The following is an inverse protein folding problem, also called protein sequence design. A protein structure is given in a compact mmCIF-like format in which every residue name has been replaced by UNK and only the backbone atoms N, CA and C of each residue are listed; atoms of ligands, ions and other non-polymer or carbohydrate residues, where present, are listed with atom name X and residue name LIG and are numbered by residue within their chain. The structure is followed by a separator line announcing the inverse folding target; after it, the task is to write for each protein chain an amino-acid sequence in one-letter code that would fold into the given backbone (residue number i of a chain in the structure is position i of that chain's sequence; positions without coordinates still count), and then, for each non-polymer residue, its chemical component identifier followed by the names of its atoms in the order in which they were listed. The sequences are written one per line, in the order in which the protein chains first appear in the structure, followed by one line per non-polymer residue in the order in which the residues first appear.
data_IF_963213226232
#
_entry.id   IF_963213226232
#
_cell.length_a   1.000
_cell.length_b   1.000
_cell.length_c   1.000
_cell.angle_alpha   90.00
_cell.angle_beta   90.00
_cell.angle_gamma   90.00
#
_symmetry.space_group_name_H-M   'P 1'
#
loop_
_entity.id
_entity.type
_entity.pdbx_description
1 polymer ?
#
# COMPACT_ATOMS: atom_id res chain seq x y z
N UNK A 1 20.57 20.50 -22.87
CA UNK A 1 19.51 19.82 -21.95
C UNK A 1 20.24 18.34 -22.00
N UNK A 2 21.11 18.11 -21.47
CA UNK A 2 21.54 16.34 -20.68
C UNK A 2 19.89 15.81 -20.24
N UNK A 3 19.47 14.67 -21.03
CA UNK A 3 18.34 14.11 -20.91
C UNK A 3 18.49 13.61 -19.40
N UNK A 4 17.54 13.57 -18.19
CA UNK A 4 17.88 13.26 -17.05
C UNK A 4 17.63 11.72 -17.56
N UNK A 5 18.51 10.70 -17.60
CA UNK A 5 18.52 9.67 -17.29
C UNK A 5 18.34 9.09 -16.43
N UNK A 6 16.94 8.56 -16.71
CA UNK A 6 16.45 7.63 -15.47
C UNK A 6 17.77 6.70 -14.98
N UNK A 7 17.23 6.85 -13.49
CA UNK A 7 18.29 5.13 -12.92
C UNK A 7 16.96 3.85 -13.24
N UNK A 8 17.50 3.10 -13.17
CA UNK A 8 17.31 1.71 -13.37
C UNK A 8 17.23 1.06 -12.01
N UNK A 9 16.47 0.43 -11.29
CA UNK A 9 16.80 -0.48 -9.97
C UNK A 9 16.78 -2.14 -11.11
N UNK A 10 17.32 -3.25 -11.07
CA UNK A 10 17.04 -4.22 -11.06
C UNK A 10 17.33 -4.97 -9.81
N UNK A 11 16.07 -6.30 -9.99
CA UNK A 11 16.12 -7.03 -8.82
C UNK A 11 15.49 -8.60 -9.61
N UNK A 12 15.72 -9.41 -8.84
CA UNK A 12 15.36 -10.74 -8.86
C UNK A 12 14.76 -11.36 -7.73
N UNK A 13 14.11 -12.48 -7.76
CA UNK A 13 13.57 -13.41 -6.55
C UNK A 13 14.73 -13.52 -5.43
N UNK A 14 15.95 -13.65 -5.87
CA UNK A 14 17.50 -13.75 -4.80
C UNK A 14 17.42 -12.59 -3.77
N UNK A 15 16.87 -10.80 -4.33
CA UNK A 15 17.18 -10.03 -4.20
C UNK A 15 15.78 -10.15 -2.69
N UNK A 16 15.41 -10.93 -2.91
CA UNK A 16 14.26 -10.77 -1.63
C UNK A 16 14.77 -11.13 0.10
N UNK A 17 14.34 -10.11 0.72
CA UNK A 17 14.94 -10.46 2.40
C UNK A 17 13.53 -11.48 2.84
N UNK A 18 14.26 -12.84 2.96
CA UNK A 18 12.71 -13.47 3.36
C UNK A 18 12.59 -13.27 5.12
N UNK A 19 13.74 -13.24 5.88
CA UNK A 19 13.03 -12.61 7.14
C UNK A 19 13.76 -11.21 7.77
N UNK A 20 12.60 -10.73 8.61
CA UNK A 20 13.12 -9.36 9.13
C UNK A 20 12.96 -8.97 10.71
N UNK A 21 13.45 -8.67 11.27
CA UNK A 21 13.06 -9.01 12.78
C UNK A 21 12.71 -7.35 13.47
N UNK A 22 11.41 -7.01 14.01
CA UNK A 22 10.65 -6.12 14.57
C UNK A 22 11.17 -6.12 16.27
N UNK A 23 12.19 -5.22 16.39
CA UNK A 23 12.42 -5.14 17.61
C UNK A 23 12.77 -3.88 18.22
N UNK A 24 12.40 -3.26 19.20
CA UNK A 24 12.59 -1.88 19.70
C UNK A 24 14.29 -1.37 19.85
N UNK A 25 14.93 -2.55 20.31
CA UNK A 25 16.59 -2.51 20.40
C UNK A 25 17.21 -2.61 18.80
N UNK A 26 16.46 -2.42 18.43
CA UNK A 26 17.31 -2.99 16.74
C UNK A 26 17.87 -1.74 15.70
N UNK A 27 17.28 -0.72 16.20
CA UNK A 27 18.07 0.66 15.95
C UNK A 27 19.23 0.92 15.20
N UNK A 28 20.43 0.27 15.09
CA UNK A 28 21.63 0.35 15.00
C UNK A 28 21.90 -0.97 13.96
N UNK A 29 21.94 -2.07 13.85
CA UNK A 29 22.50 -3.59 13.50
C UNK A 29 22.11 -4.40 11.97
N UNK A 30 20.74 -3.99 11.57
CA UNK A 30 20.67 -4.48 10.18
C UNK A 30 20.92 -3.54 9.63
N UNK A 31 21.77 -4.53 8.53
CA UNK A 31 21.84 -3.82 7.41
C UNK A 31 21.40 -3.68 6.53
N UNK A 32 20.76 -2.18 5.87
CA UNK A 32 20.06 -1.72 5.05
C UNK A 32 19.86 -2.75 3.05
N UNK A 33 19.04 -3.64 2.67
CA UNK A 33 19.00 -3.51 1.57
C UNK A 33 19.11 -3.15 0.70
N UNK A 34 19.52 -3.40 -0.79
CA UNK A 34 20.02 -2.63 -2.26
C UNK A 34 18.77 -1.15 -2.49
N UNK A 35 17.88 -2.16 -1.92
CA UNK A 35 16.22 -1.52 -2.40
C UNK A 35 16.11 0.04 -1.46
N UNK A 36 16.42 -0.61 -0.40
CA UNK A 36 16.37 0.39 0.96
C UNK A 36 17.70 1.61 0.70
N UNK A 37 18.71 1.48 0.33
CA UNK A 37 19.53 2.24 0.67
C UNK A 37 19.49 3.64 -0.63
N UNK A 38 18.95 2.47 -1.64
CA UNK A 38 18.47 3.08 -3.16
C UNK A 38 16.92 4.54 -2.89
N UNK A 39 15.89 3.24 -2.38
CA UNK A 39 14.57 4.47 -2.27
C UNK A 39 15.24 5.65 -0.87
N UNK A 40 15.75 5.29 -0.73
CA UNK A 40 15.88 6.30 0.72
C UNK A 40 16.83 7.27 0.66
N UNK A 41 18.05 7.02 -0.26
CA UNK A 41 19.10 8.13 -0.80
C UNK A 41 18.48 8.99 -1.61
N UNK A 42 18.03 8.59 -2.73
CA UNK A 42 17.18 9.34 -3.46
C UNK A 42 16.17 9.95 -3.53
N UNK A 43 15.42 9.58 -2.18
CA UNK A 43 14.19 10.80 -1.52
C UNK A 43 14.96 11.36 -0.51
N UNK A 44 16.13 11.51 -0.51
CA UNK A 44 16.60 12.44 0.53
C UNK A 44 17.42 13.81 -0.61
N UNK A 45 17.73 12.70 -1.49
CA UNK A 45 18.37 13.65 -2.31
C UNK A 45 17.63 14.54 -3.07
N UNK A 46 16.67 14.37 -3.81
CA UNK A 46 15.06 14.91 -4.05
C UNK A 46 14.91 15.86 -3.50
N UNK A 47 14.54 15.62 -1.49
CA UNK A 47 14.42 16.57 -0.32
C UNK A 47 15.52 17.71 -0.55
N UNK A 48 16.35 17.66 -0.63
CA UNK A 48 17.67 18.36 -0.71
C UNK A 48 17.78 19.31 -2.41
N UNK A 49 17.33 18.93 -2.55
CA UNK A 49 16.81 19.45 -4.56
C UNK A 49 15.56 20.69 -4.15
N UNK A 50 14.73 20.20 -2.93
CA UNK A 50 13.93 21.26 -2.82
C UNK A 50 12.54 20.60 -4.29
N UNK A 51 12.19 19.75 -4.08
CA UNK A 51 10.94 19.12 -4.81
C UNK A 51 10.00 18.84 -4.69
N UNK A 52 9.63 18.90 -3.25
CA UNK A 52 8.62 18.73 -2.36
C UNK A 52 7.99 19.92 -2.15
N UNK A 53 6.44 20.15 -2.40
CA UNK A 53 5.51 21.12 -1.78
C UNK A 53 6.45 21.65 -0.12
N UNK A 54 6.99 20.73 0.53
CA UNK A 54 7.03 21.38 1.90
C UNK A 54 8.60 20.41 2.43
N UNK A 55 9.12 20.33 3.28
CA UNK A 55 10.10 20.24 4.12
C UNK A 55 9.31 19.48 5.29
N UNK A 56 10.01 17.92 4.74
CA UNK A 56 9.41 16.73 5.91
C UNK A 56 10.53 17.01 7.20
N UNK A 57 9.35 17.53 8.96
CA UNK A 57 10.43 17.87 9.68
C UNK A 57 10.10 16.58 10.34
N UNK A 58 10.58 16.58 11.63
CA UNK A 58 10.76 15.40 12.88
C UNK A 58 9.26 15.69 12.88
N UNK A 59 8.25 14.42 12.40
CA UNK A 59 6.98 14.20 13.05
C UNK A 59 6.56 13.55 14.58
N UNK A 60 6.47 14.82 15.19
CA UNK A 60 5.65 14.25 16.37
C UNK A 60 4.62 13.46 16.63
N UNK A 61 5.23 12.22 16.89
CA UNK A 61 4.24 11.32 17.23
C UNK A 61 4.07 10.68 18.32
N UNK A 62 2.80 9.77 18.93
CA UNK A 62 2.55 9.35 19.88
C UNK A 62 1.60 8.12 19.98
N UNK A 63 1.92 7.24 20.67
CA UNK A 63 0.98 6.15 20.87
C UNK A 63 -0.28 6.50 21.37
N UNK A 64 -1.43 5.87 20.28
CA UNK A 64 -2.60 6.36 21.64
C UNK A 64 -2.82 5.37 22.68
N UNK A 65 -3.48 5.37 24.11
CA UNK A 65 -3.34 4.50 25.05
C UNK A 65 -4.56 3.76 24.55
N UNK A 66 -4.52 2.20 24.69
CA UNK A 66 -5.47 1.39 24.65
C UNK A 66 -5.12 0.02 23.69
N UNK A 67 -6.18 -0.63 23.65
CA UNK A 67 -5.59 -2.52 23.28
C UNK A 67 -5.12 -1.86 21.19
N UNK A 68 -5.53 -1.17 20.71
CA UNK A 68 -5.27 -0.90 19.26
C UNK A 68 -3.93 -0.32 19.12
N UNK A 69 -3.28 0.39 19.90
CA UNK A 69 -2.32 0.92 19.46
C UNK A 69 -2.26 2.39 18.61
N UNK A 70 -2.90 2.75 18.05
CA UNK A 70 -2.87 4.05 16.89
C UNK A 70 -1.64 4.55 17.28
N UNK A 71 -0.61 4.74 16.28
CA UNK A 71 0.09 5.73 16.02
C UNK A 71 -0.31 6.65 15.23
N UNK A 72 -0.47 7.78 16.61
CA UNK A 72 -0.63 9.58 15.65
C UNK A 72 0.67 10.34 15.37
N UNK A 73 0.24 10.97 14.47
CA UNK A 73 1.26 11.72 13.86
C UNK A 73 0.99 13.11 13.35
N UNK A 74 1.42 14.01 14.31
CA UNK A 74 1.42 15.31 13.92
C UNK A 74 1.97 16.13 12.21
N UNK A 75 1.15 16.38 11.34
CA UNK A 75 1.82 16.92 10.43
C UNK A 75 0.58 18.04 9.37
N UNK A 76 0.89 18.83 10.18
CA UNK A 76 0.07 20.29 9.73
C UNK A 76 -0.02 20.70 8.01
N UNK A 77 1.83 20.91 7.66
CA UNK A 77 1.94 21.07 6.25
C UNK A 77 1.36 20.15 5.43
N UNK A 78 1.30 18.81 5.64
CA UNK A 78 0.18 18.10 4.88
C UNK A 78 -1.01 17.74 4.68
N UNK A 79 -1.98 18.68 5.89
CA UNK A 79 -3.03 19.22 5.67
C UNK A 79 -3.13 20.27 4.76
N UNK A 80 -2.12 21.38 4.90
CA UNK A 80 -2.62 22.08 4.29
C UNK A 80 -2.05 22.54 2.53
N UNK A 81 -0.68 22.08 2.36
CA UNK A 81 -0.27 21.96 1.10
C UNK A 81 -0.65 20.68 0.10
N UNK A 82 -1.92 19.82 0.66
CA UNK A 82 -2.08 18.73 -0.30
C UNK A 82 -3.06 19.00 -1.13
N UNK A 83 -2.71 19.01 -2.88
CA UNK A 83 -3.54 19.47 -3.87
C UNK A 83 -4.81 18.55 -3.21
N UNK A 84 -6.10 19.30 -3.85
CA UNK A 84 -7.05 19.32 -4.05
C UNK A 84 -7.71 17.69 -4.93
N UNK A 85 -8.59 16.84 -3.98
CA UNK A 85 -8.76 15.75 -4.54
C UNK A 85 -9.35 15.83 -6.46
N UNK A 86 -9.21 14.97 -7.16
CA UNK A 86 -10.18 15.43 -8.16
C UNK A 86 -11.68 14.61 -7.40
N UNK A 87 -12.71 15.25 -8.73
CA UNK A 87 -14.13 15.00 -8.36
C UNK A 87 -14.57 13.48 -8.50
N UNK A 88 -14.85 12.47 -8.13
CA UNK A 88 -14.88 11.18 -8.42
C UNK A 88 -16.53 11.24 -8.06
N UNK A 89 -16.95 10.40 -8.90
CA UNK A 89 -18.52 9.90 -8.68
C UNK A 89 -18.64 7.95 -8.87
N UNK A 90 -17.65 7.74 -9.07
CA UNK A 90 -17.51 6.16 -8.91
C UNK A 90 -16.09 5.51 -9.17
N UNK A 91 -16.05 4.39 -8.69
CA UNK A 91 -14.82 3.95 -8.64
C UNK A 91 -14.41 3.50 -10.23
N UNK A 92 -15.60 2.98 -11.36
CA UNK A 92 -14.81 2.78 -12.75
C UNK A 92 -15.21 4.14 -13.13
N UNK A 93 -14.33 5.20 -12.65
CA UNK A 93 -14.57 6.55 -13.44
C UNK A 93 -13.54 6.43 -14.61
N UNK A 94 -14.10 7.11 -15.63
CA UNK A 94 -12.89 6.99 -16.88
C UNK A 94 -12.13 8.26 -16.53
N UNK A 95 -10.19 7.65 -17.07
CA UNK A 95 -9.37 8.30 -16.94
C UNK A 95 -9.74 9.91 -17.81
N UNK A 96 -9.54 10.82 -17.13
CA UNK A 96 -9.13 12.05 -17.73
C UNK A 96 -7.76 13.02 -18.12
N UNK A 97 -7.64 12.72 -19.02
CA UNK A 97 -6.68 13.48 -19.46
C UNK A 97 -6.25 15.09 -19.45
N UNK A 98 -7.44 15.94 -19.55
CA UNK A 98 -7.27 16.98 -19.47
C UNK A 98 -7.00 17.17 -16.92
N UNK A 99 -7.34 16.83 -16.60
CA UNK A 99 -7.42 16.59 -14.81
C UNK A 99 -5.89 16.34 -15.03
N UNK A 100 -5.26 16.43 -13.41
CA UNK A 100 -3.67 15.89 -13.69
C UNK A 100 -3.78 14.44 -13.23
N UNK A 101 -2.39 14.18 -14.17
CA UNK A 101 -2.07 12.59 -14.19
C UNK A 101 -0.40 12.48 -13.93
N UNK A 102 -0.35 11.40 -14.13
CA UNK A 102 1.27 11.61 -13.91
C UNK A 102 2.23 11.72 -15.12
N UNK A 103 1.65 11.14 -16.17
CA UNK A 103 2.08 12.13 -17.55
C UNK A 103 2.41 13.94 -17.24
N UNK A 104 1.88 14.55 -16.00
CA UNK A 104 2.78 15.64 -16.43
C UNK A 104 3.63 16.11 -15.01
N UNK A 105 4.34 15.11 -14.29
CA UNK A 105 5.24 14.89 -13.12
C UNK A 105 6.69 15.58 -13.50
N UNK A 106 7.42 16.21 -12.99
CA UNK A 106 8.71 16.86 -13.08
C UNK A 106 9.74 15.96 -13.64
N UNK A 107 9.79 15.11 -14.67
CA UNK A 107 11.17 13.76 -14.41
C UNK A 107 12.24 13.85 -13.62
N UNK A 108 12.57 14.99 -12.89
CA UNK A 108 13.51 14.85 -11.63
C UNK A 108 12.53 14.49 -10.59
N UNK A 109 11.55 14.36 -10.62
CA UNK A 109 10.90 13.82 -9.42
C UNK A 109 10.95 11.80 -9.24
N UNK A 110 11.43 11.83 -10.09
CA UNK A 110 11.74 10.02 -10.73
C UNK A 110 12.73 9.64 -9.49
N UNK A 111 12.65 8.65 -8.50
CA UNK A 111 13.51 8.55 -8.08
C UNK A 111 14.64 7.32 -8.85
N UNK A 112 13.87 5.92 -9.21
CA UNK A 112 14.07 5.01 -10.63
C UNK A 112 13.18 4.32 -11.33
N UNK A 113 13.58 3.45 -11.94
CA UNK A 113 12.57 2.32 -12.49
C UNK A 113 12.82 0.67 -12.16
N UNK A 114 11.77 0.39 -11.52
CA UNK A 114 12.06 -0.78 -11.39
C UNK A 114 12.26 -1.40 -12.73
N UNK A 115 12.66 -2.67 -12.62
CA UNK A 115 12.60 -3.85 -13.22
C UNK A 115 13.18 -5.07 -13.11
N UNK A 116 11.99 -6.01 -12.60
CA UNK A 116 12.33 -7.72 -12.50
C UNK A 116 13.22 -8.47 -13.90
N UNK A 117 14.30 -8.92 -13.22
CA UNK A 117 15.06 -9.66 -14.24
C UNK A 117 14.56 -11.03 -14.06
N UNK A 118 14.05 -11.55 -15.10
CA UNK A 118 13.76 -12.87 -15.16
C UNK A 118 14.54 -14.18 -15.44
N UNK A 119 15.06 -14.58 -14.52
CA UNK A 119 16.23 -15.83 -14.32
C UNK A 119 15.47 -16.81 -15.00
N UNK A 120 15.75 -16.85 -16.60
CA UNK A 120 15.96 -18.12 -17.15
C UNK A 120 17.25 -18.94 -17.08
N UNK A 121 17.32 -19.82 -16.58
CA UNK A 121 18.77 -21.26 -16.52
C UNK A 121 18.76 -21.62 -18.14
N UNK A 122 18.04 -21.47 -18.64
CA UNK A 122 18.84 -22.44 -19.98
C UNK A 122 18.99 -21.33 -21.45
N UNK A 123 18.21 -20.10 -20.96
CA UNK A 123 18.82 -19.31 -22.36
C UNK A 123 19.85 -18.31 -22.08
N UNK A 124 20.90 -18.49 -22.20
CA UNK A 124 22.26 -17.70 -22.53
C UNK A 124 21.44 -17.32 -24.21
N UNK A 125 21.11 -16.12 -24.39
CA UNK A 125 20.87 -15.46 -25.44
C UNK A 125 19.77 -14.88 -26.36
N UNK A 126 18.74 -14.67 -25.08
CA UNK A 126 17.56 -14.03 -25.55
C UNK A 126 16.39 -13.34 -24.41
N UNK A 127 16.86 -11.95 -24.81
CA UNK A 127 16.03 -10.86 -23.63
C UNK A 127 14.41 -11.28 -24.03
N UNK A 128 13.88 -11.09 -22.95
CA UNK A 128 11.93 -11.53 -22.91
C UNK A 128 11.42 -12.81 -23.50
N UNK A 129 12.06 -13.23 -22.09
CA UNK A 129 10.61 -14.07 -21.47
C UNK A 129 9.34 -13.42 -21.74
N UNK A 130 8.74 -13.62 -22.86
CA UNK A 130 7.88 -12.84 -23.25
C UNK A 130 6.58 -14.09 -23.26
N UNK A 131 6.18 -14.28 -21.99
CA UNK A 131 4.62 -15.68 -21.89
C UNK A 131 3.30 -14.77 -21.12
N UNK A 132 2.50 -14.39 -22.12
CA UNK A 132 1.02 -13.88 -22.11
C UNK A 132 0.87 -12.30 -20.92
N UNK A 133 1.82 -11.71 -20.31
CA UNK A 133 2.22 -10.70 -20.62
C UNK A 133 2.56 -9.52 -20.70
N UNK A 134 2.35 -9.07 -22.21
CA UNK A 134 3.60 -8.85 -23.23
C UNK A 134 4.07 -7.28 -22.34
N UNK A 135 5.43 -7.04 -22.16
CA UNK A 135 5.91 -6.06 -21.75
C UNK A 135 6.94 -6.30 -20.26
N UNK A 136 8.02 -6.00 -20.17
CA UNK A 136 8.43 -5.77 -18.62
C UNK A 136 7.59 -4.33 -18.21
N UNK A 137 6.25 -4.68 -17.07
CA UNK A 137 5.62 -3.38 -16.52
C UNK A 137 6.29 -2.58 -15.52
N UNK A 138 6.90 -1.70 -16.21
CA UNK A 138 7.70 -0.36 -15.88
C UNK A 138 7.22 -0.09 -15.02
N UNK A 139 7.96 -0.30 -13.72
CA UNK A 139 7.00 0.28 -12.49
C UNK A 139 7.89 1.73 -12.01
N UNK A 140 7.77 2.46 -12.26
CA UNK A 140 8.26 4.29 -11.71
C UNK A 140 8.08 4.44 -9.88
N UNK A 141 9.16 4.69 -9.50
CA UNK A 141 9.76 4.93 -8.55
C UNK A 141 9.59 6.60 -8.32
N UNK A 142 8.29 7.53 -8.10
CA UNK A 142 8.75 8.57 -8.07
C UNK A 142 8.54 8.96 -6.41
N UNK A 143 8.81 10.61 -6.03
CA UNK A 143 8.89 10.80 -4.92
C UNK A 143 7.38 11.35 -5.09
N UNK A 144 6.37 11.09 -3.03
CA UNK A 144 5.13 11.83 -3.03
C UNK A 144 5.56 13.38 -2.80
N UNK A 145 5.53 14.62 -3.56
CA UNK A 145 6.04 15.53 -3.52
C UNK A 145 5.23 16.24 -2.01
N UNK A 146 3.99 15.69 -1.57
CA UNK A 146 3.61 16.21 -0.27
C UNK A 146 3.38 14.60 0.58
N UNK A 147 4.97 14.33 1.42
CA UNK A 147 5.23 13.40 1.96
C UNK A 147 4.32 13.12 3.26
N UNK A 148 3.97 11.87 3.59
CA UNK A 148 3.65 11.74 4.87
C UNK A 148 4.05 11.16 5.79
N UNK A 149 5.47 10.38 5.07
CA UNK A 149 6.31 10.40 6.04
C UNK A 149 7.59 9.92 5.56
N UNK A 150 8.41 10.07 6.17
CA UNK A 150 10.53 9.62 5.36
C UNK A 150 10.08 8.37 4.58
N UNK A 151 11.03 8.72 3.29
CA UNK A 151 10.60 8.18 1.76
C UNK A 151 9.17 7.78 1.48
N UNK A 152 8.15 8.53 1.34
CA UNK A 152 7.04 8.55 1.07
C UNK A 152 7.34 9.10 -0.67
N UNK A 153 7.24 7.84 -0.93
CA UNK A 153 6.84 7.59 -2.61
C UNK A 153 5.32 6.99 -3.03
N UNK A 154 5.49 6.85 -4.43
CA UNK A 154 4.21 6.23 -5.59
C UNK A 154 5.23 5.36 -6.70
N UNK A 155 4.44 4.21 -6.66
CA UNK A 155 4.67 3.24 -7.86
C UNK A 155 3.88 3.50 -8.66
N UNK A 156 4.05 3.64 -9.75
CA UNK A 156 3.31 4.03 -10.63
C UNK A 156 3.73 3.66 -11.70
N UNK A 157 2.80 2.37 -12.14
CA UNK A 157 3.03 1.75 -13.45
C UNK A 157 3.51 2.36 -15.18
N UNK A 158 4.07 2.16 -15.71
CA UNK A 158 4.01 3.08 -17.18
C UNK A 158 2.88 3.87 -17.93
N UNK A 159 3.59 5.23 -16.81
CA UNK A 159 2.42 6.56 -16.79
C UNK A 159 1.36 6.74 -18.06
N UNK A 160 2.03 6.11 -19.37
CA UNK A 160 1.97 6.73 -20.90
C UNK A 160 0.89 6.10 -20.83
N UNK A 161 0.39 4.53 -20.50
CA UNK A 161 -0.94 3.09 -20.43
C UNK A 161 -2.04 4.12 -19.96
N UNK A 162 -1.88 5.12 -18.93
CA UNK A 162 -2.82 5.69 -18.46
C UNK A 162 -4.30 4.96 -17.80
N UNK A 163 -3.64 4.49 -17.09
CA UNK A 163 -4.52 3.08 -16.16
C UNK A 163 -5.22 3.81 -15.49
N UNK A 164 -6.04 3.77 -15.23
CA UNK A 164 -7.56 3.98 -14.36
C UNK A 164 -6.59 3.61 -12.62
N UNK A 165 -7.31 4.19 -11.90
CA UNK A 165 -7.49 3.93 -10.31
C UNK A 165 -7.59 2.71 -9.93
N UNK A 166 -7.13 1.60 -10.63
CA UNK A 166 -7.82 0.38 -10.18
C UNK A 166 -6.44 -0.95 -10.22
N UNK A 167 -6.23 -1.89 -9.59
CA UNK A 167 -5.57 -2.63 -9.19
C UNK A 167 -5.19 -3.85 -10.40
N UNK A 168 -4.27 -3.71 -11.01
CA UNK A 168 -3.72 -4.42 -12.23
C UNK A 168 -3.45 -6.14 -11.26
N UNK A 169 -3.19 -7.15 -11.51
CA UNK A 169 -1.96 -8.08 -11.44
C UNK A 169 -0.59 -7.69 -11.17
N UNK A 170 -0.06 -7.10 -11.90
CA UNK A 170 1.53 -6.64 -12.25
C UNK A 170 1.56 -5.41 -10.96
N UNK A 171 0.71 -4.54 -10.54
CA UNK A 171 0.75 -3.53 -9.50
C UNK A 171 0.71 -4.13 -8.35
N UNK A 172 -0.12 -5.47 -7.55
CA UNK A 172 -0.03 -6.18 -6.51
C UNK A 172 0.95 -6.93 -6.42
N UNK A 173 1.28 -7.17 -7.47
CA UNK A 173 2.95 -8.30 -7.63
C UNK A 173 4.29 -7.44 -7.19
N UNK A 174 4.33 -6.17 -8.20
CA UNK A 174 5.65 -5.46 -7.61
C UNK A 174 5.27 -4.82 -6.07
N UNK A 175 3.99 -4.10 -5.45
CA UNK A 175 3.23 -4.12 -3.98
C UNK A 175 4.25 -5.21 -3.15
N UNK A 176 3.80 -6.53 -3.60
CA UNK A 176 4.39 -7.49 -2.73
C UNK A 176 5.96 -7.47 -2.47
N UNK A 177 6.36 -7.72 -4.13
CA UNK A 177 7.36 -7.92 -4.01
C UNK A 177 8.60 -6.39 -3.32
N UNK A 178 8.16 -5.16 -3.36
CA UNK A 178 8.86 -4.40 -2.96
C UNK A 178 9.08 -4.29 -1.27
N UNK A 179 7.47 -5.03 -0.65
CA UNK A 179 7.87 -5.20 0.76
C UNK A 179 9.13 -6.36 0.88
N UNK A 180 8.99 -7.34 0.51
CA UNK A 180 10.06 -8.39 0.20
C UNK A 180 11.85 -7.73 -0.12
N UNK A 181 11.79 -6.72 -0.72
CA UNK A 181 12.68 -6.28 -1.20
C UNK A 181 13.88 -5.65 0.01
N UNK A 182 12.30 -5.13 0.93
CA UNK A 182 12.73 -4.04 2.43
C UNK A 182 13.70 -4.88 3.24
N UNK A 183 14.85 -4.83 3.69
CA UNK A 183 15.36 -5.46 5.25
C UNK A 183 14.68 -4.21 6.46
N UNK A 184 14.19 -3.35 6.53
CA UNK A 184 13.21 -2.91 7.08
C UNK A 184 11.52 -3.73 7.48
N UNK A 185 11.68 -3.70 8.20
CA UNK A 185 9.63 -4.24 8.60
C UNK A 185 8.42 -3.54 8.84
N UNK A 186 9.37 -2.37 8.92
CA UNK A 186 8.79 -0.43 9.30
C UNK A 186 8.20 -0.45 7.44
N UNK A 187 9.20 -0.93 6.34
CA UNK A 187 8.33 -0.68 4.84
C UNK A 187 6.89 -1.14 4.84
N UNK A 188 6.45 -0.44 4.29
CA UNK A 188 4.88 -0.63 3.77
C UNK A 188 4.38 0.16 2.15
N UNK A 189 3.30 -0.68 1.82
CA UNK A 189 3.22 -0.37 0.09
C UNK A 189 1.39 -0.79 0.78
N UNK A 190 0.81 0.74 -0.29
CA UNK A 190 -0.60 0.32 -0.07
C UNK A 190 -1.65 1.33 -0.99
N UNK A 191 -2.94 1.04 -1.20
CA UNK A 191 -3.26 1.50 -2.21
C UNK A 191 -4.96 2.41 -1.67
N UNK A 192 -5.52 3.21 -2.34
CA UNK A 192 -6.78 3.26 -2.35
C UNK A 192 -7.27 3.70 -3.65
N UNK A 193 -8.42 2.83 -3.64
CA UNK A 193 -9.44 3.16 -4.42
C UNK A 193 -9.70 4.56 -5.16
N UNK A 194 -10.47 4.70 -6.01
CA UNK A 194 -11.69 5.60 -6.48
C UNK A 194 -12.46 6.08 -5.20
N UNK A 195 -13.24 6.74 -4.52
CA UNK A 195 -14.28 6.88 -3.42
C UNK A 195 -13.47 6.37 -2.21
N UNK A 196 -12.14 5.72 -2.10
CA UNK A 196 -11.72 5.13 -0.54
C UNK A 196 -10.38 6.32 -0.74
N UNK A 197 -10.54 7.49 -0.87
CA UNK A 197 -9.72 8.71 0.03
C UNK A 197 -8.39 8.45 -1.61
N UNK A 198 -8.16 7.85 -2.89
CA UNK A 198 -7.45 7.79 -3.79
C UNK A 198 -7.66 9.94 -4.33
N UNK A 199 -7.13 10.44 -4.79
CA UNK A 199 -6.89 12.00 -4.76
C UNK A 199 -6.77 11.97 -6.61
N UNK A 200 -5.97 11.30 -7.37
CA UNK A 200 -5.61 11.05 -8.66
C UNK A 200 -6.44 9.68 -9.37
N UNK A 201 -6.87 9.70 -10.49
CA UNK A 201 -7.61 8.64 -11.17
C UNK A 201 -6.77 8.63 -11.91
N UNK A 202 -5.11 7.85 -11.80
CA UNK A 202 -4.33 7.32 -12.66
C UNK A 202 -3.24 6.82 -11.47
N UNK A 203 -3.18 4.68 -12.07
CA UNK A 203 -3.02 3.79 -11.02
C UNK A 203 -1.31 4.42 -10.33
N UNK A 204 -1.84 4.06 -9.18
CA UNK A 204 -0.84 4.34 -8.37
C UNK A 204 -0.92 3.19 -7.22
N UNK A 205 0.55 3.09 -6.35
CA UNK A 205 0.65 2.40 -5.08
C UNK A 205 1.10 4.01 -4.53
N UNK A 206 1.24 3.98 -2.76
CA UNK A 206 2.14 4.50 -2.00
C UNK A 206 3.45 3.75 -1.43
N UNK A 207 4.06 4.12 -1.21
CA UNK A 207 5.27 3.24 -0.36
C UNK A 207 5.90 4.55 0.53
N UNK A 208 6.19 4.09 1.96
CA UNK A 208 6.35 4.29 3.10
C UNK A 208 7.40 3.53 3.92
N UNK A 209 8.53 4.16 4.94
CA UNK A 209 8.73 3.78 5.75
C UNK A 209 7.95 3.91 7.06
N UNK A 210 7.85 3.48 7.85
CA UNK A 210 7.05 3.86 9.33
C UNK A 210 7.46 2.80 10.42
N UNK A 211 8.54 3.29 11.23
CA UNK A 211 9.18 2.49 12.43
C UNK A 211 8.18 2.12 13.64
N UNK A 212 7.55 2.17 13.58
CA UNK A 212 6.60 1.54 14.54
C UNK A 212 5.61 0.16 14.12
N UNK A 213 5.67 -0.55 15.02
CA UNK A 213 4.60 -1.91 14.62
C UNK A 213 3.22 -1.55 14.71
N UNK A 214 2.22 -1.68 13.85
CA UNK A 214 1.07 -1.38 13.83
C UNK A 214 0.36 -2.39 14.08
N UNK A 215 -0.73 -2.80 15.05
CA UNK A 215 -1.53 -4.12 15.24
C UNK A 215 -2.14 -4.50 14.33
N UNK A 216 -2.26 -4.47 13.03
CA UNK A 216 -2.85 -4.97 11.84
C UNK A 216 -1.71 -6.43 11.49
N UNK A 217 -0.46 -6.28 12.22
CA UNK A 217 0.77 -6.92 11.33
C UNK A 217 0.30 -8.38 12.25
N UNK A 218 0.08 -7.95 13.67
CA UNK A 218 -0.13 -9.51 14.48
C UNK A 218 -1.62 -9.61 14.98
N UNK A 219 -2.45 -8.80 14.52
CA UNK A 219 -4.21 -8.90 14.51
C UNK A 219 -4.74 -10.41 14.29
N UNK A 220 -5.16 -10.62 14.71
CA UNK A 220 -6.02 -12.68 14.75
C UNK A 220 -6.97 -12.27 13.44
N UNK A 221 -6.77 -13.31 13.00
CA UNK A 221 -8.14 -14.00 12.08
C UNK A 221 -8.32 -14.93 11.67
N UNK A 222 -9.37 -15.17 10.98
CA UNK A 222 -10.29 -16.39 10.97
C UNK A 222 -10.51 -16.93 9.36
N UNK A 223 -10.33 -18.02 9.15
CA UNK A 223 -9.86 -18.84 7.70
C UNK A 223 -11.77 -18.50 7.05
N UNK A 224 -11.79 -17.85 6.00
CA UNK A 224 -12.78 -17.74 5.13
C UNK A 224 -13.17 -18.60 3.89
N UNK A 225 -11.52 -18.78 3.11
CA UNK A 225 -11.51 -19.79 2.17
C UNK A 225 -10.20 -20.08 2.03
N UNK A 226 -9.99 -21.28 2.77
CA UNK A 226 -8.72 -22.01 2.90
C UNK A 226 -8.25 -22.31 1.36
N UNK A 227 -8.74 -23.32 0.59
CA UNK A 227 -8.36 -23.22 -0.78
C UNK A 227 -7.86 -21.92 -1.74
N UNK A 228 -8.01 -20.50 -1.43
CA UNK A 228 -8.04 -19.70 -1.69
C UNK A 228 -6.80 -19.10 -1.11
N UNK A 229 -6.69 -19.05 0.16
CA UNK A 229 -5.71 -18.40 1.17
C UNK A 229 -6.18 -17.32 1.65
N UNK A 230 -7.99 -16.83 1.85
CA UNK A 230 -8.54 -16.06 2.24
C UNK A 230 -8.91 -16.28 3.70
N UNK A 231 -8.63 -14.94 4.31
CA UNK A 231 -8.89 -14.97 5.67
C UNK A 231 -9.66 -13.81 5.99
N UNK A 232 -10.56 -13.96 7.30
CA UNK A 232 -11.14 -12.45 8.15
C UNK A 232 -10.02 -12.14 8.95
N UNK A 233 -9.95 -10.81 8.98
CA UNK A 233 -9.74 -10.19 10.08
C UNK A 233 -10.88 -10.27 11.43
N UNK A 234 -10.05 -10.57 12.76
CA UNK A 234 -11.59 -10.81 13.34
C UNK A 234 -11.34 -9.29 14.76
N UNK A 235 -10.11 -8.51 14.38
CA UNK A 235 -9.98 -7.33 15.23
C UNK A 235 -10.32 -6.08 14.11
N UNK A 236 -10.45 -4.71 14.73
CA UNK A 236 -10.77 -3.57 14.43
C UNK A 236 -9.77 -3.14 13.23
N UNK A 237 -9.61 -2.11 12.30
CA UNK A 237 -11.08 -2.92 11.42
C UNK A 237 -10.79 -3.91 10.79
N UNK A 238 -12.42 -4.64 10.95
CA UNK A 238 -12.74 -6.00 10.25
C UNK A 238 -12.21 -5.82 8.70
N UNK A 239 -11.35 -6.89 7.90
CA UNK A 239 -11.14 -6.84 6.31
C UNK A 239 -10.78 -8.22 6.47
N UNK A 240 -10.26 -8.55 4.56
CA UNK A 240 -9.69 -9.72 4.27
C UNK A 240 -7.95 -9.28 4.30
N UNK A 241 -7.59 -10.74 4.90
CA UNK A 241 -6.13 -10.77 4.80
C UNK A 241 -5.62 -12.09 3.70
N UNK A 242 -4.44 -11.68 2.79
CA UNK A 242 -4.05 -12.91 2.44
C UNK A 242 -2.89 -12.79 3.32
N UNK A 243 -1.83 -13.84 2.83
CA UNK A 243 -0.34 -14.26 3.73
C UNK A 243 0.16 -15.24 2.48
N UNK A 244 1.25 -14.40 2.28
CA UNK A 244 2.56 -15.14 1.67
C UNK A 244 4.16 -14.59 2.20
N UNK A 245 4.84 -15.78 2.34
CA UNK A 245 5.79 -15.98 2.38
C UNK A 245 7.30 -15.52 1.10
N UNK A 246 6.39 -14.96 -0.39
CA UNK A 246 7.26 -15.38 -1.06
C UNK A 246 6.85 -16.38 -2.20
N UNK A 247 6.25 -17.49 -1.74
CA UNK A 247 6.01 -18.56 -2.83
C UNK A 247 4.82 -18.11 -3.36
N UNK A 248 4.87 -18.97 -4.64
CA UNK A 248 3.29 -19.27 -5.65
C UNK A 248 2.75 -17.65 -5.68
N UNK A 249 3.77 -16.43 -5.90
CA UNK A 249 2.88 -14.91 -5.62
C UNK A 249 1.96 -14.88 -6.70
N UNK A 250 1.87 -15.95 -7.77
CA UNK A 250 1.25 -15.61 -9.00
C UNK A 250 -0.39 -15.91 -8.76
N UNK A 251 -0.16 -17.19 -7.87
CA UNK A 251 -2.03 -17.81 -7.77
C UNK A 251 -2.12 -16.86 -6.26
N UNK A 252 -1.49 -16.31 -5.53
CA UNK A 252 -2.19 -15.19 -4.30
C UNK A 252 -2.19 -13.88 -5.35
N UNK A 253 -1.57 -13.50 -5.98
CA UNK A 253 -2.47 -11.81 -6.82
C UNK A 253 -2.82 -12.25 -8.00
N UNK A 254 -3.12 -13.50 -8.51
CA UNK A 254 -4.45 -13.49 -9.08
C UNK A 254 -5.93 -13.78 -8.37
N UNK A 255 -5.70 -14.52 -7.34
CA UNK A 255 -7.03 -14.44 -6.10
C UNK A 255 -7.05 -13.04 -5.89
N UNK A 256 -6.35 -12.03 -5.04
CA UNK A 256 -6.31 -10.74 -4.66
C UNK A 256 -6.66 -9.87 -6.02
N UNK A 257 -6.41 -10.27 -7.22
CA UNK A 257 -7.25 -9.67 -8.57
C UNK A 257 -8.63 -9.90 -8.54
N UNK A 258 -8.97 -11.04 -8.60
CA UNK A 258 -10.35 -11.45 -8.51
C UNK A 258 -11.26 -10.66 -7.38
N UNK A 259 -10.74 -10.88 -6.21
CA UNK A 259 -11.20 -10.19 -5.13
C UNK A 259 -11.50 -8.16 -5.56
N UNK A 260 -10.39 -7.80 -6.19
CA UNK A 260 -10.48 -6.57 -5.93
C UNK A 260 -11.48 -5.89 -7.19
N UNK A 261 -11.80 -6.59 -7.99
CA UNK A 261 -12.52 -6.84 -9.54
C UNK A 261 -13.47 -6.77 -8.89
N UNK A 262 -14.41 -7.95 -8.07
CA UNK A 262 -15.54 -8.49 -7.99
C UNK A 262 -16.18 -7.10 -7.04
N UNK A 263 -14.77 -6.33 -5.93
CA UNK A 263 -15.54 -4.79 -5.47
C UNK A 263 -15.86 -3.74 -6.42
N UNK A 264 -14.66 -3.79 -7.89
CA UNK A 264 -15.07 -2.44 -8.29
C UNK A 264 -16.15 -2.96 -9.56
N UNK A 265 -16.70 -4.01 -9.89
CA UNK A 265 -17.68 -4.70 -10.59
C UNK A 265 -19.04 -3.91 -9.96
N UNK A 266 -19.06 -4.29 -8.20
CA UNK A 266 -19.99 -3.61 -7.34
C UNK A 266 -19.78 -2.31 -7.46
N UNK A 267 -18.67 -1.50 -7.43
CA UNK A 267 -18.75 -0.28 -7.18
C UNK A 267 -18.18 -0.19 -5.91
N UNK A 268 -17.73 -0.58 -5.30
CA UNK A 268 -17.47 -0.72 -3.54
C UNK A 268 -16.09 -0.44 -3.47
N UNK A 269 -15.90 0.70 -2.73
CA UNK A 269 -15.11 1.34 -2.40
C UNK A 269 -13.83 0.57 -1.49
N UNK A 270 -12.24 0.74 -2.20
CA UNK A 270 -11.65 -0.52 -1.10
C UNK A 270 -10.15 -0.04 -0.63
N UNK A 271 -9.75 -0.31 0.37
CA UNK A 271 -8.13 0.17 0.41
C UNK A 271 -7.48 -1.57 0.71
N UNK A 272 -6.29 -1.13 0.35
CA UNK A 272 -5.57 -2.44 0.28
C UNK A 272 -3.86 -1.64 0.82
N UNK A 273 -3.34 -2.41 1.55
CA UNK A 273 -2.19 -2.01 2.74
C UNK A 273 -0.86 -3.25 2.82
N UNK A 274 -0.15 -3.49 2.37
CA UNK A 274 0.79 -4.59 2.76
C UNK A 274 2.13 -3.84 3.48
N UNK A 275 1.99 -4.94 4.50
CA UNK A 275 3.55 -4.90 5.45
C UNK A 275 3.72 -6.39 5.87
N UNK A 276 4.99 -6.23 6.23
CA UNK A 276 5.46 -7.64 6.93
C UNK A 276 5.06 -8.11 8.25
N UNK A 277 4.48 -9.20 8.86
CA UNK A 277 3.61 -9.11 9.51
C UNK A 277 3.77 -10.83 10.22
N UNK A 278 2.68 -11.41 10.80
CA UNK A 278 2.72 -12.63 11.67
C UNK A 278 1.67 -13.53 10.43
N UNK A 279 2.30 -14.73 10.80
CA UNK A 279 1.05 -15.30 9.78
C UNK A 279 -0.13 -15.32 10.24
N UNK A 280 -1.76 -16.06 9.67
CA UNK A 280 -2.77 -15.89 9.99
C UNK A 280 -3.10 -16.99 11.47
N UNK A 281 -3.70 -16.13 11.85
CA UNK A 281 -4.17 -16.85 12.97
C UNK A 281 -4.14 -16.14 14.47
N UNK A 282 -4.42 -17.01 15.29
CA UNK A 282 -4.36 -16.36 16.52
C UNK A 282 -2.59 -16.64 17.38
N UNK A 283 -2.34 -15.40 17.51
CA UNK A 283 -1.02 -14.88 18.03
C UNK A 283 -1.25 -14.25 19.23
N UNK A 284 -0.97 -15.26 20.30
CA UNK A 284 -1.17 -14.83 21.62
C UNK A 284 -0.19 -13.21 21.87
N UNK A 285 1.12 -13.73 21.25
CA UNK A 285 2.37 -12.32 21.02
C UNK A 285 2.62 -12.48 19.81
N UNK A 286 2.91 -11.10 19.28
CA UNK A 286 3.66 -10.68 18.04
C UNK A 286 4.83 -11.51 18.18
N UNK A 287 5.00 -12.31 17.20
CA UNK A 287 6.48 -12.83 17.09
C UNK A 287 7.74 -11.73 16.41
N UNK A 288 8.68 -11.99 16.87
CA UNK A 288 9.78 -10.82 16.53
C UNK A 288 10.13 -10.95 14.92
N UNK A 289 10.32 -12.25 14.39
CA UNK A 289 10.60 -12.56 13.01
C UNK A 289 9.48 -12.57 12.48
N UNK A 290 9.47 -11.86 11.23
CA UNK A 290 8.45 -11.65 10.40
C UNK A 290 8.52 -12.54 8.91
N UNK A 291 8.25 -13.39 8.56
CA UNK A 291 8.93 -13.57 7.49
C UNK A 291 8.11 -13.64 6.15
N UNK A 292 6.60 -13.33 6.67
CA UNK A 292 5.55 -13.04 5.23
C UNK A 292 5.17 -11.74 5.22
N UNK A 293 4.76 -11.45 4.00
CA UNK A 293 3.72 -10.46 4.20
C UNK A 293 2.53 -10.89 4.12
N UNK A 294 1.69 -9.44 5.13
CA UNK A 294 0.19 -9.76 5.01
C UNK A 294 -0.18 -8.71 4.32
N UNK A 295 -1.56 -8.90 3.77
CA UNK A 295 -2.02 -8.65 2.26
C UNK A 295 -3.80 -7.93 2.91
N UNK A 296 -3.59 -6.52 2.99
CA UNK A 296 -4.82 -6.75 3.86
C UNK A 296 -5.96 -6.03 2.73
N UNK A 297 -7.22 -5.89 2.58
CA UNK A 297 -8.08 -5.49 1.97
C UNK A 297 -9.47 -5.15 2.52
N UNK A 298 -9.66 -3.70 2.90
CA UNK A 298 -10.67 -3.16 3.26
C UNK A 298 -11.45 -2.70 2.73
N UNK A 299 -13.24 -3.45 2.29
CA UNK A 299 -14.26 -2.94 1.67
C UNK A 299 -14.41 -2.08 3.06
N UNK A 300 -15.42 -0.71 1.85
CA UNK A 300 -15.74 0.40 2.85
C UNK A 300 -16.74 1.15 2.13
N UNK A 301 -17.37 2.12 2.77
CA UNK A 301 -18.29 3.35 2.05
C UNK A 301 -17.83 3.85 1.21
N UNK A 302 -18.11 4.35 0.25
CA UNK A 302 -17.21 4.93 -0.79
C UNK A 302 -17.88 6.61 -0.33
N UNK A 303 -16.64 7.58 -0.35
CA UNK A 303 -16.70 8.88 -0.04
C UNK A 303 -16.77 9.50 -1.67
N UNK A 304 -18.03 10.10 -1.83
CA UNK A 304 -17.71 10.89 -2.77
C UNK A 304 -18.23 12.52 -2.72
N UNK A 305 -17.67 13.25 -2.91
CA UNK A 305 -17.80 14.69 -2.47
C UNK A 305 -16.87 15.31 -1.63
N UNK A 306 -17.46 16.15 -1.05
CA UNK A 306 -16.59 17.41 0.22
C UNK A 306 -16.76 16.08 1.49
N UNK A 307 -15.52 16.64 1.37
CA UNK A 307 -15.01 15.87 2.80
C UNK A 307 -15.41 16.27 3.95
N UNK A 308 -16.44 15.06 5.22
CA UNK A 308 -16.11 16.19 6.66
C UNK A 308 -14.81 16.59 7.08
N UNK A 309 -14.85 17.49 7.92
CA UNK A 309 -13.83 18.22 8.82
C UNK A 309 -13.56 17.27 9.68
N UNK A 310 -12.89 15.82 9.48
CA UNK A 310 -12.79 15.09 10.91
C UNK A 310 -10.70 15.36 10.86
N UNK A 311 -10.09 15.11 11.94
CA UNK A 311 -9.04 14.89 12.14
C UNK A 311 -7.65 15.00 11.54
N UNK A 312 -8.22 13.63 10.64
CA UNK A 312 -7.27 12.97 10.03
C UNK A 312 -8.14 12.10 8.68
N UNK A 313 -7.99 12.33 7.63
CA UNK A 313 -8.60 11.39 6.30
C UNK A 313 -8.37 10.00 6.45
N UNK A 314 -9.56 9.05 6.47
CA UNK A 314 -9.73 7.79 7.01
C UNK A 314 -9.25 6.74 5.50
N UNK A 315 -8.23 6.79 4.74
CA UNK A 315 -7.26 6.10 3.87
C UNK A 315 -6.71 4.94 4.18
N UNK A 316 -5.88 4.32 3.41
CA UNK A 316 -5.00 3.18 4.15
C UNK A 316 -4.46 3.39 5.21
N UNK A 317 -3.35 4.15 5.22
CA UNK A 317 -2.82 4.31 6.48
C UNK A 317 -3.60 4.53 7.76
N UNK A 318 -4.61 5.29 7.97
CA UNK A 318 -5.45 5.57 8.73
C UNK A 318 -5.96 3.74 9.21
N UNK A 319 -6.75 2.98 8.79
CA UNK A 319 -7.35 1.77 8.99
C UNK A 319 -6.04 0.96 8.88
N UNK A 320 -5.11 1.21 8.51
CA UNK A 320 -3.88 -0.11 9.63
C UNK A 320 -2.90 0.49 10.81
N UNK A 321 -3.64 2.15 10.91
CA UNK A 321 -3.92 2.19 12.35
C UNK A 321 -2.51 3.57 12.22
N UNK A 322 -1.74 4.16 11.31
CA UNK A 322 -1.19 5.08 11.06
C UNK A 322 -1.82 6.50 11.11
N UNK A 323 -2.16 7.49 11.93
CA UNK A 323 -3.17 8.50 12.16
C UNK A 323 -2.30 9.90 11.33
N UNK A 324 -2.14 10.23 10.64
CA UNK A 324 -1.73 11.77 10.01
C UNK A 324 -3.21 12.57 10.56
N UNK A 325 -2.52 13.33 11.58
CA UNK A 325 -3.52 13.92 12.08
C UNK A 325 -2.86 15.58 11.82
N UNK A 326 -3.82 16.44 11.15
CA UNK A 326 -3.56 17.69 10.51
C UNK A 326 -3.93 19.02 11.70
N UNK A 327 -3.87 18.70 12.78
CA UNK A 327 -4.02 19.85 13.82
C UNK A 327 -3.43 19.85 15.26
N UNK A 328 -2.67 20.75 15.79
CA UNK A 328 -2.96 20.14 17.16
C UNK A 328 -3.91 19.63 18.12
N UNK A 329 -4.33 20.86 18.19
CA UNK A 329 -6.09 20.28 18.92
C UNK A 329 -6.07 18.65 19.16
N UNK A 330 -6.53 18.17 17.65
CA UNK A 330 -7.32 17.05 17.33
C UNK A 330 -5.67 16.22 17.94
N UNK A 331 -4.28 16.30 17.45
CA UNK A 331 -3.21 15.61 17.84
C UNK A 331 -2.89 15.37 19.46
N UNK A 332 -3.37 16.70 20.29
CA UNK A 332 -3.26 16.64 21.59
C UNK A 332 -4.45 16.32 22.40
N UNK A 333 -5.41 16.17 21.79
CA UNK A 333 -6.87 15.36 22.22
C UNK A 333 -7.16 13.97 22.05
N UNK A 334 -7.32 13.66 20.69
CA UNK A 334 -7.47 12.24 20.21
C UNK A 334 -7.41 11.52 21.38
N UNK A 335 -8.59 10.61 21.43
CA UNK A 335 -8.52 8.88 22.40
C UNK A 335 -8.44 8.07 21.01
N UNK A 336 -8.05 6.74 21.54
CA UNK A 336 -8.27 5.83 20.90
C UNK A 336 -9.83 4.96 20.22
N UNK A 337 -11.00 5.42 21.30
CA UNK A 337 -12.22 5.62 21.26
C UNK A 337 -13.73 6.84 20.41
N UNK A 338 -12.28 7.89 20.28
CA UNK A 338 -12.50 8.57 19.25
C UNK A 338 -12.31 8.03 17.70
N UNK A 339 -11.04 7.47 17.35
CA UNK A 339 -10.14 7.00 16.32
C UNK A 339 -11.27 5.98 15.77
N UNK A 340 -11.34 5.03 16.68
CA UNK A 340 -12.49 4.11 15.99
C UNK A 340 -13.93 4.60 15.56
N UNK A 341 -14.34 5.69 16.18
CA UNK A 341 -15.69 6.16 16.04
C UNK A 341 -15.61 6.71 14.35
N UNK A 342 -14.47 7.53 14.20
CA UNK A 342 -13.89 8.34 13.36
C UNK A 342 -13.88 7.25 12.17
N UNK A 343 -12.76 6.18 11.95
CA UNK A 343 -12.59 5.24 10.89
C UNK A 343 -14.31 4.05 10.73
N UNK A 344 -14.69 3.82 11.90
CA UNK A 344 -16.46 2.80 11.84
C UNK A 344 -17.14 4.11 11.27
N UNK A 345 -17.09 5.26 10.73
CA UNK A 345 -17.75 5.98 9.50
C UNK A 345 -17.97 5.40 8.26
N UNK A 346 -16.74 5.68 7.96
CA UNK A 346 -16.24 4.95 6.88
C UNK A 346 -16.43 3.53 6.47
N UNK A 347 -16.55 2.37 7.49
CA UNK A 347 -16.75 0.80 6.96
C UNK A 347 -17.67 0.49 6.94
N UNK A 348 -17.76 -0.25 6.41
CA UNK A 348 -18.97 -1.59 5.92
C UNK A 348 -20.02 -1.73 7.72
N UNK A 349 -21.03 -1.97 7.62
CA UNK A 349 -21.41 -2.79 8.56
C UNK A 349 -21.03 -3.80 8.83
N UNK A 350 -21.25 -4.68 10.34
CA UNK A 350 -20.90 -5.81 10.07
C UNK A 350 -22.15 -6.93 9.48
N UNK A 351 -23.10 -6.44 9.23
CA UNK A 351 -24.01 -7.18 8.33
C UNK A 351 -23.62 -6.81 6.97
N UNK A 352 -23.61 -6.02 6.72
CA UNK A 352 -23.23 -5.58 5.05
C UNK A 352 -22.00 -6.46 4.81
N UNK A 353 -20.83 -6.16 5.92
CA UNK A 353 -19.67 -7.08 5.59
C UNK A 353 -19.81 -8.74 5.47
N UNK A 354 -20.40 -9.32 6.66
CA UNK A 354 -20.77 -10.59 6.07
C UNK A 354 -21.25 -11.08 5.29
N UNK A 355 -22.62 -9.99 4.48
CA UNK A 355 -23.45 -10.63 3.42
C UNK A 355 -22.15 -10.60 2.15
N UNK A 356 -21.23 -9.47 1.95
CA UNK A 356 -20.14 -9.13 1.17
C UNK A 356 -19.26 -10.36 1.27
N UNK A 357 -18.69 -10.85 2.63
CA UNK A 357 -18.28 -11.73 2.55
C UNK A 357 -18.65 -13.03 1.94
N UNK A 358 -19.65 -13.22 2.24
CA UNK A 358 -20.28 -14.56 1.49
C UNK A 358 -20.79 -14.41 0.50
N UNK A 359 -21.03 -13.47 -0.19
CA UNK A 359 -20.63 -13.48 -1.69
C UNK A 359 -19.29 -13.60 -2.64
N UNK A 360 -18.55 -12.73 -1.74
CA UNK A 360 -17.37 -13.41 -2.57
C UNK A 360 -16.53 -14.65 -2.05
N UNK A 361 -16.87 -15.52 -0.88
CA UNK A 361 -16.71 -16.88 -0.97
C UNK A 361 -16.67 -17.53 -2.30
N UNK A 362 -18.79 -17.32 -2.23
CA UNK A 362 -19.25 -18.06 -3.31
C UNK A 362 -18.45 -17.50 -4.57
N UNK A 363 -18.11 -16.48 -4.77
CA UNK A 363 -17.68 -15.85 -6.52
C UNK A 363 -16.28 -16.57 -6.68
N UNK A 364 -15.41 -16.50 -5.31
CA UNK A 364 -14.10 -16.68 -5.69
C UNK A 364 -13.72 -18.85 -5.76
N UNK A 365 -14.62 -19.52 -5.20
CA UNK A 365 -15.39 -20.90 -5.68
C UNK A 365 -15.73 -20.95 -6.78
N UNK A 366 -16.90 -20.36 -7.63
CA UNK A 366 -17.07 -20.71 -8.59
C UNK A 366 -15.68 -20.21 -9.59
N UNK A 367 -15.09 -19.57 -9.54
CA UNK A 367 -13.57 -19.20 -10.33
C UNK A 367 -12.64 -19.38 -10.19
N UNK A 368 -12.26 -21.08 -10.45
CA UNK A 368 -11.15 -21.42 -10.08
C UNK A 368 -10.16 -20.75 -11.11
N UNK A 369 -8.77 -20.42 -10.76
CA UNK A 369 -8.10 -19.92 -11.18
C UNK A 369 -7.71 -20.43 -12.52
N UNK A 370 -7.56 -19.09 -13.47
CA UNK A 370 -6.98 -19.79 -14.90
C UNK A 370 -5.45 -20.12 -14.44
N UNK A 371 -5.03 -21.15 -14.70
CA UNK A 371 -3.81 -21.56 -14.88
C UNK A 371 -3.51 -21.21 -16.14
N UNK A 372 -2.99 -19.82 -16.30
CA UNK A 372 -2.16 -19.71 -17.17
C UNK A 372 -1.06 -20.31 -17.85
#
# INVERSE_FOLDING_TARGET
MEACQVQHFFYNDQDFVHHVVRSKECDRLTKLSMFDNTLRSGWTKKMQQGLFSYTLADLRTRILPGSYGFVAQLNILRGQERRKPQRILSIRQQFDAKQFNFNRINPEEIIFEMKKQCVDPEFKGSALCSGATGGLDRMFVVINVSPLEFAHCLFIPEPTLCLQQILTPSAIQVGIESVFLSSDPGFRVGFNSLGAFASVNHLHLHGYYLDRELRIESAPTETAVPEKGLHRLTDFPTGFLFYTEGENLQAIVGVICQLTDFLVERNIAHNLFLTRGCPPGRCHRPMLTRSGVRIIIWPRTPCFGAKEESAFNVALCELAGHLVIKNREDFENITESEVKCIIQKYLLSENDFSQLQSELCKYLLMHPEFIA
#
